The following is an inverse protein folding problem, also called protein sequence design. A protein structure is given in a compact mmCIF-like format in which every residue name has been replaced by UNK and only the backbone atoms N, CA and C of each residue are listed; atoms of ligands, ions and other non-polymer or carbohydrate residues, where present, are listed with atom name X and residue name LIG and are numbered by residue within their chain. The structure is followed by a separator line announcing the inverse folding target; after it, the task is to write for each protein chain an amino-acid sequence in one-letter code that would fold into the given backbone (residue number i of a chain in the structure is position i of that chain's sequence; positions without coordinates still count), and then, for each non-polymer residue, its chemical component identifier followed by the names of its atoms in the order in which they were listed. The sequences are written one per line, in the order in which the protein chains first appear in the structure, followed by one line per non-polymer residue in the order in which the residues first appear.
data_IF_685225439618
#
_entry.id   IF_685225439618
#
_cell.length_a   1.000
_cell.length_b   1.000
_cell.length_c   1.000
_cell.angle_alpha   90.00
_cell.angle_beta   90.00
_cell.angle_gamma   90.00
#
_symmetry.space_group_name_H-M   'P 1'
#
loop_
_entity.id
_entity.type
_entity.pdbx_description
1 polymer ?
#
# COMPACT_ATOMS: atom_id res chain seq x y z
N UNK A 1 -8.63 11.42 12.15
CA UNK A 1 -9.70 11.80 11.33
C UNK A 1 -10.46 12.94 11.67
N UNK A 2 -10.91 13.13 12.72
CA UNK A 2 -11.65 14.51 13.39
C UNK A 2 -10.53 15.67 13.39
N UNK A 3 -9.33 15.95 13.25
CA UNK A 3 -8.38 16.41 13.56
C UNK A 3 -8.55 17.43 11.84
N UNK A 4 -8.12 15.94 11.11
CA UNK A 4 -7.99 16.72 9.58
C UNK A 4 -9.44 17.00 8.71
N UNK A 5 -10.99 16.42 9.51
CA UNK A 5 -12.18 16.91 9.08
C UNK A 5 -12.06 18.30 9.76
N UNK A 6 -11.79 18.51 10.61
CA UNK A 6 -12.33 20.21 11.42
C UNK A 6 -11.35 20.82 10.46
N UNK A 7 -9.32 20.95 10.34
CA UNK A 7 -9.15 21.72 10.28
C UNK A 7 -9.31 22.14 8.24
N UNK A 8 -9.58 21.13 7.49
CA UNK A 8 -9.80 20.95 6.29
C UNK A 8 -11.62 21.80 5.97
N UNK A 9 -12.32 22.06 6.71
CA UNK A 9 -13.56 22.33 6.39
C UNK A 9 -13.61 23.85 5.98
N UNK A 10 -13.21 24.77 6.68
CA UNK A 10 -12.72 26.08 5.98
C UNK A 10 -12.46 26.51 4.48
N UNK A 11 -11.56 25.47 4.21
CA UNK A 11 -11.32 25.35 3.08
C UNK A 11 -12.25 24.78 1.63
N UNK A 12 -12.37 23.65 2.14
CA UNK A 12 -13.84 22.89 1.54
C UNK A 12 -14.63 23.90 1.31
N UNK A 13 -15.25 24.38 2.36
CA UNK A 13 -16.67 25.17 2.07
C UNK A 13 -15.96 26.39 1.62
N UNK A 14 -14.90 27.01 0.83
CA UNK A 14 -14.10 27.95 0.28
C UNK A 14 -14.37 27.61 -1.43
N UNK A 15 -13.93 26.75 -1.53
CA UNK A 15 -13.88 25.85 -2.76
C UNK A 15 -15.03 25.54 -3.30
N UNK A 16 -16.50 24.93 -2.48
CA UNK A 16 -17.84 24.62 -2.74
C UNK A 16 -18.48 25.88 -3.48
N UNK A 17 -17.49 26.55 -2.51
CA UNK A 17 -18.58 28.58 -2.51
C UNK A 17 -18.15 28.95 -4.14
N UNK A 18 -17.31 28.23 -4.87
CA UNK A 18 -16.79 29.30 -6.08
C UNK A 18 -17.21 28.23 -7.20
N UNK A 19 -17.85 27.35 -7.11
CA UNK A 19 -18.42 26.37 -8.16
C UNK A 19 -17.80 26.43 -9.07
N UNK A 20 -16.39 26.46 -9.42
CA UNK A 20 -15.22 26.41 -10.35
C UNK A 20 -14.31 25.20 -9.99
N UNK A 21 -15.03 24.28 -9.61
CA UNK A 21 -14.40 23.11 -9.04
C UNK A 21 -14.59 21.77 -9.97
N UNK A 22 -13.57 20.92 -9.88
CA UNK A 22 -14.16 19.29 -9.91
C UNK A 22 -12.94 18.64 -9.12
N UNK A 23 -13.99 17.09 -9.21
CA UNK A 23 -13.23 15.96 -8.12
C UNK A 23 -12.25 16.62 -6.79
N UNK A 24 -13.55 17.31 -6.12
CA UNK A 24 -12.42 17.44 -4.52
C UNK A 24 -12.55 16.21 -3.86
N UNK A 25 -11.52 15.67 -3.20
CA UNK A 25 -11.63 14.85 -2.19
C UNK A 25 -10.49 15.31 -1.20
N UNK A 26 -11.06 15.00 0.02
CA UNK A 26 -9.95 15.22 1.46
C UNK A 26 -9.92 14.13 2.09
N UNK A 27 -8.80 14.35 2.19
CA UNK A 27 -7.98 12.64 2.71
C UNK A 27 -7.30 13.15 3.84
N UNK A 28 -8.09 12.27 4.88
CA UNK A 28 -7.52 12.43 6.80
C UNK A 28 -6.23 11.64 6.98
N UNK A 29 -5.98 10.89 6.27
CA UNK A 29 -4.67 10.40 6.63
C UNK A 29 -2.92 11.03 6.52
N UNK A 30 -3.04 11.93 5.38
CA UNK A 30 -1.97 12.88 5.12
C UNK A 30 -2.59 14.30 5.37
N UNK A 31 -4.02 14.35 5.45
CA UNK A 31 -4.27 16.05 6.06
C UNK A 31 -4.21 16.70 4.79
N UNK A 32 -4.73 16.34 3.61
CA UNK A 32 -4.54 17.07 2.32
C UNK A 32 -5.95 17.31 1.29
N UNK A 33 -5.57 17.94 0.26
CA UNK A 33 -7.63 17.78 0.11
C UNK A 33 -6.54 17.97 -1.51
N UNK A 34 -6.74 16.84 -2.57
CA UNK A 34 -6.96 17.33 -3.60
C UNK A 34 -7.98 17.71 -4.26
N UNK A 35 -8.10 18.64 -5.38
CA UNK A 35 -9.11 19.20 -5.97
C UNK A 35 -8.60 19.97 -7.39
N UNK A 36 -9.63 19.65 -8.47
CA UNK A 36 -9.20 20.66 -9.92
C UNK A 36 -9.91 21.57 -9.84
N UNK A 37 -8.94 22.50 -9.84
CA UNK A 37 -9.97 24.18 -9.91
C UNK A 37 -9.60 25.47 -10.86
N UNK A 38 -9.85 26.22 -10.96
CA UNK A 38 -9.51 27.24 -12.11
C UNK A 38 -8.13 28.13 -11.10
N UNK A 39 -7.35 28.47 -11.49
CA UNK A 39 -5.82 28.78 -11.13
C UNK A 39 -6.17 29.91 -10.47
N UNK A 40 -7.06 30.46 -11.05
CA UNK A 40 -7.53 31.66 -10.52
C UNK A 40 -8.23 32.20 -9.27
N UNK A 41 -8.24 30.90 -8.50
CA UNK A 41 -8.71 30.83 -6.78
C UNK A 41 -7.56 29.95 -6.11
N UNK A 42 -6.42 29.99 -6.82
CA UNK A 42 -5.10 29.49 -6.28
C UNK A 42 -4.37 31.15 -5.28
N UNK A 43 -4.67 31.89 -5.91
CA UNK A 43 -4.35 33.32 -4.65
C UNK A 43 -5.16 33.32 -3.28
N UNK A 44 -6.34 33.02 -3.34
CA UNK A 44 -7.06 33.08 -2.14
C UNK A 44 -7.32 32.21 -1.18
N UNK A 45 -7.06 30.87 -1.89
CA UNK A 45 -6.73 29.36 -1.41
C UNK A 45 -5.48 29.47 -0.40
N UNK A 46 -4.34 29.89 -0.92
CA UNK A 46 -3.29 30.35 -0.01
C UNK A 46 -2.98 31.36 0.90
N UNK A 47 -3.96 32.22 0.70
CA UNK A 47 -4.35 33.19 2.22
C UNK A 47 -5.24 32.68 3.34
N UNK A 48 -5.68 31.03 3.06
CA UNK A 48 -6.58 30.72 4.35
C UNK A 48 -5.62 30.35 5.70
N UNK A 49 -5.69 30.56 6.54
CA UNK A 49 -5.15 29.81 7.51
C UNK A 49 -4.55 28.17 7.81
N UNK A 50 -5.70 27.89 7.26
CA UNK A 50 -5.25 26.53 7.17
C UNK A 50 -4.12 25.49 6.35
N UNK A 51 -3.95 26.31 4.95
CA UNK A 51 -3.65 25.81 3.85
C UNK A 51 -1.79 26.50 4.42
N UNK A 52 -1.09 25.63 4.09
CA UNK A 52 0.21 25.63 3.95
C UNK A 52 0.98 25.49 3.11
N UNK A 53 0.51 24.87 2.16
CA UNK A 53 1.35 24.67 0.82
C UNK A 53 0.03 24.07 -0.56
N UNK A 54 0.61 24.76 -1.66
CA UNK A 54 -0.65 24.21 -2.77
C UNK A 54 0.41 23.43 -3.73
N UNK A 55 0.31 22.58 -3.92
CA UNK A 55 1.07 22.20 -5.29
C UNK A 55 0.18 21.43 -6.43
N UNK A 56 0.96 21.36 -7.32
CA UNK A 56 0.78 20.98 -8.60
C UNK A 56 0.58 19.39 -8.97
N UNK A 57 -0.39 18.54 -9.12
CA UNK A 57 -0.10 17.51 -9.10
C UNK A 57 0.45 17.29 -10.81
N UNK A 58 1.51 16.63 -10.63
CA UNK A 58 2.24 16.01 -11.38
C UNK A 58 2.26 14.86 -11.80
N UNK A 59 2.27 14.20 -12.81
CA UNK A 59 1.70 12.29 -13.57
C UNK A 59 3.23 11.97 -12.87
N UNK A 60 2.83 10.45 -12.24
CA UNK A 60 3.85 9.73 -11.72
C UNK A 60 4.99 9.18 -12.91
N UNK A 61 6.03 8.88 -13.02
CA UNK A 61 6.10 8.02 -14.34
C UNK A 61 7.41 6.85 -13.29
N UNK A 62 6.94 5.90 -13.84
CA UNK A 62 7.68 4.88 -13.31
C UNK A 62 9.12 3.87 -14.32
N UNK A 63 9.99 4.25 -13.43
CA UNK A 63 11.08 3.71 -14.35
C UNK A 63 11.28 1.91 -14.43
N UNK A 64 10.94 1.85 -15.73
CA UNK A 64 10.50 0.01 -15.69
C UNK A 64 12.20 -0.01 -15.61
N UNK A 65 12.26 -1.33 -14.65
CA UNK A 65 13.55 -1.60 -14.47
C UNK A 65 14.08 -2.61 -15.83
N UNK A 66 14.77 -2.26 -16.47
CA UNK A 66 15.36 -3.36 -18.03
C UNK A 66 16.03 -4.62 -17.22
N UNK A 67 14.77 -5.82 -17.62
CA UNK A 67 14.72 -7.39 -16.96
C UNK A 67 17.15 -7.33 -17.25
N UNK A 68 17.80 -6.93 -16.64
CA UNK A 68 19.12 -7.83 -16.31
C UNK A 68 19.31 -8.61 -15.64
N UNK A 69 18.33 -9.54 -15.54
CA UNK A 69 18.75 -10.96 -15.05
C UNK A 69 20.07 -11.38 -14.99
N UNK A 70 20.83 -11.23 -14.47
CA UNK A 70 21.58 -11.93 -14.25
C UNK A 70 21.45 -13.01 -12.94
N UNK A 71 21.18 -14.39 -13.82
CA UNK A 71 20.76 -15.83 -12.64
C UNK A 71 22.57 -15.72 -11.69
N UNK A 72 21.91 -15.10 -11.22
CA UNK A 72 22.88 -15.45 -9.69
C UNK A 72 22.13 -16.84 -9.37
N UNK A 73 23.28 -17.99 -9.19
CA UNK A 73 22.95 -19.29 -8.16
C UNK A 73 22.33 -18.63 -7.31
N UNK A 74 21.33 -18.78 -6.66
CA UNK A 74 20.54 -18.81 -5.44
C UNK A 74 21.17 -20.26 -4.54
N UNK A 75 22.23 -19.52 -3.95
CA UNK A 75 22.38 -20.71 -2.63
C UNK A 75 21.48 -20.24 -1.25
N UNK A 76 20.75 -21.48 -1.83
CA UNK A 76 19.55 -21.79 -0.63
C UNK A 76 20.85 -22.06 1.12
N UNK A 77 20.55 -21.65 1.72
CA UNK A 77 21.19 -21.74 3.31
C UNK A 77 20.38 -23.42 3.59
N UNK A 78 21.28 -24.24 3.92
CA UNK A 78 20.90 -25.02 5.07
C UNK A 78 20.14 -25.12 6.13
N UNK A 79 20.15 -23.75 6.89
CA UNK A 79 18.88 -23.76 7.91
C UNK A 79 17.76 -23.14 7.64
N UNK A 80 17.27 -23.07 5.88
CA UNK A 80 15.94 -22.69 5.71
C UNK A 80 15.50 -21.11 5.68
N UNK A 81 16.54 -19.86 5.60
CA UNK A 81 16.28 -18.42 5.70
C UNK A 81 17.12 -18.23 4.75
N UNK A 82 16.53 -17.30 3.79
CA UNK A 82 16.81 -16.52 3.01
C UNK A 82 18.09 -15.71 3.17
N UNK A 83 19.47 -15.18 2.17
CA UNK A 83 20.97 -14.52 2.79
C UNK A 83 20.27 -12.90 3.13
N UNK A 84 19.27 -12.37 2.44
CA UNK A 84 18.93 -11.13 2.61
C UNK A 84 18.49 -11.24 3.95
N UNK A 85 18.08 -12.02 4.83
CA UNK A 85 17.45 -12.07 5.97
C UNK A 85 18.49 -12.08 6.88
N UNK A 86 19.65 -12.97 6.66
CA UNK A 86 20.18 -12.86 7.40
C UNK A 86 21.28 -11.82 7.36
N UNK A 87 21.59 -11.48 6.27
CA UNK A 87 22.52 -10.26 6.44
C UNK A 87 21.82 -8.84 7.03
N UNK A 88 20.71 -8.67 7.47
CA UNK A 88 19.94 -7.93 8.29
C UNK A 88 19.84 -8.04 9.61
N UNK A 89 20.47 -9.35 9.63
CA UNK A 89 20.60 -10.03 11.31
C UNK A 89 19.18 -9.90 11.92
N UNK A 90 18.56 -10.00 11.52
CA UNK A 90 16.71 -10.20 12.04
C UNK A 90 16.12 -11.47 13.31
N UNK A 91 17.25 -12.20 13.03
CA UNK A 91 16.90 -13.89 14.26
C UNK A 91 17.01 -13.10 15.35
N UNK A 92 17.50 -12.39 16.21
CA UNK A 92 17.52 -11.78 17.54
C UNK A 92 16.54 -11.46 17.79
N UNK A 93 15.21 -10.68 16.70
CA UNK A 93 14.19 -9.99 16.78
C UNK A 93 13.14 -11.29 16.85
N UNK A 94 13.19 -12.43 16.35
CA UNK A 94 12.54 -13.45 16.04
C UNK A 94 12.85 -14.47 17.50
N UNK A 95 14.02 -14.43 18.21
CA UNK A 95 14.01 -14.75 19.42
C UNK A 95 12.89 -14.30 20.54
N UNK A 96 13.11 -12.89 20.08
CA UNK A 96 12.43 -12.03 21.40
C UNK A 96 10.74 -12.43 20.79
N UNK A 97 10.54 -12.77 20.33
CA UNK A 97 8.61 -13.07 19.43
C UNK A 97 8.90 -12.09 18.63
N UNK A 98 9.29 -11.15 17.87
CA UNK A 98 8.83 -10.17 17.25
C UNK A 98 8.67 -10.86 15.83
N UNK A 99 7.53 -11.88 15.28
CA UNK A 99 7.58 -12.68 14.22
C UNK A 99 6.54 -11.85 12.81
N UNK A 100 6.09 -11.19 13.36
CA UNK A 100 4.62 -10.15 12.62
C UNK A 100 3.24 -10.90 13.40
N UNK A 101 3.32 -11.85 14.05
CA UNK A 101 1.60 -12.28 14.46
C UNK A 101 1.11 -11.30 15.16
N UNK A 102 -0.26 -11.74 14.65
CA UNK A 102 -1.11 -10.78 15.25
C UNK A 102 -0.95 -9.37 14.19
N UNK A 103 -0.35 -9.08 13.29
CA UNK A 103 -0.26 -7.77 12.48
C UNK A 103 -0.68 -8.26 11.01
N UNK A 104 -1.03 -7.07 10.42
CA UNK A 104 -1.37 -6.84 8.96
C UNK A 104 -0.40 -6.37 8.29
N UNK A 105 -0.01 -6.31 6.86
CA UNK A 105 0.83 -6.20 6.28
C UNK A 105 0.04 -5.89 5.03
N UNK A 106 0.25 -4.23 4.49
CA UNK A 106 0.01 -4.47 3.20
C UNK A 106 0.80 -3.88 2.29
N UNK A 107 0.72 -5.05 0.90
CA UNK A 107 1.36 -4.98 -0.23
C UNK A 107 0.80 -3.52 -1.13
N UNK A 108 1.56 -3.07 -1.82
CA UNK A 108 1.39 -2.08 -2.60
C UNK A 108 1.90 -2.16 -3.82
N UNK A 109 1.80 -3.32 -4.56
CA UNK A 109 2.28 -3.35 -5.53
C UNK A 109 1.74 -4.29 -6.92
N UNK A 110 2.29 -4.75 -7.51
CA UNK A 110 1.49 -5.35 -8.74
C UNK A 110 0.50 -6.55 -8.76
N UNK A 111 0.17 -6.15 -7.98
CA UNK A 111 -0.54 -7.54 -7.13
C UNK A 111 0.22 -9.17 -6.81
N UNK A 112 -0.45 -10.00 -6.03
CA UNK A 112 -0.11 -11.06 -5.77
C UNK A 112 -1.02 -12.40 -6.02
N UNK A 113 -0.04 -13.28 -6.61
CA UNK A 113 -0.57 -14.64 -6.48
C UNK A 113 -0.96 -15.29 -4.93
N UNK A 114 -2.62 -15.31 -4.48
CA UNK A 114 -2.93 -15.46 -3.34
C UNK A 114 -2.95 -16.67 -2.81
N UNK A 115 -2.65 -17.58 -4.39
CA UNK A 115 -2.27 -19.29 -3.80
C UNK A 115 -1.02 -19.57 -3.61
N UNK A 116 -0.30 -18.95 -3.57
CA UNK A 116 1.55 -19.13 -3.20
C UNK A 116 1.36 -19.60 -2.12
N UNK A 117 2.04 -20.93 -1.76
CA UNK A 117 2.05 -21.48 -0.69
C UNK A 117 2.60 -20.98 0.74
N UNK A 118 3.89 -20.12 0.19
CA UNK A 118 4.14 -19.27 1.19
C UNK A 118 4.11 -18.47 2.26
N UNK A 119 2.15 -18.37 1.96
CA UNK A 119 1.60 -17.27 2.41
C UNK A 119 -0.21 -16.89 2.30
N UNK A 120 -0.40 -18.30 1.19
CA UNK A 120 -2.18 -17.85 1.28
C UNK A 120 -2.83 -18.46 2.33
N UNK A 121 -2.41 -19.02 3.49
CA UNK A 121 -3.33 -19.54 4.67
C UNK A 121 -2.76 -18.21 5.52
N UNK A 122 -2.71 -17.17 5.45
CA UNK A 122 -2.24 -15.48 6.20
C UNK A 122 -3.04 -14.82 5.44
N UNK A 123 -3.63 -15.46 3.89
CA UNK A 123 -4.09 -14.14 3.40
C UNK A 123 -5.59 -13.57 4.34
N UNK A 124 -5.89 -12.44 4.50
CA UNK A 124 -7.07 -11.95 4.91
C UNK A 124 -8.14 -12.38 4.67
N UNK A 125 -8.44 -12.42 3.52
CA UNK A 125 -9.86 -12.75 2.41
C UNK A 125 -9.87 -14.30 3.07
N UNK A 126 -9.32 -15.18 4.03
CA UNK A 126 -9.82 -16.42 4.14
C UNK A 126 -10.33 -16.09 5.83
N UNK A 127 -10.49 -14.99 6.57
CA UNK A 127 -11.44 -14.55 7.56
C UNK A 127 -12.42 -13.37 7.34
N UNK A 128 -11.92 -12.67 6.22
CA UNK A 128 -13.05 -11.46 5.98
C UNK A 128 -13.03 -11.51 4.43
N UNK A 129 -14.32 -10.37 4.40
CA UNK A 129 -14.65 -9.99 2.94
C UNK A 129 -13.66 -9.63 2.16
N UNK A 130 -13.53 -10.04 1.36
CA UNK A 130 -12.45 -10.00 -0.15
C UNK A 130 -11.84 -8.16 -0.50
N UNK A 131 -13.65 -7.04 -0.34
CA UNK A 131 -13.57 -5.99 -0.38
C UNK A 131 -12.82 -5.19 0.45
N UNK A 132 -12.35 -6.15 1.88
CA UNK A 132 -11.83 -5.45 2.82
C UNK A 132 -9.87 -5.94 3.03
N UNK A 133 -9.82 -7.04 1.83
CA UNK A 133 -8.81 -7.72 1.70
C UNK A 133 -7.96 -7.46 0.51
N UNK A 134 -8.74 -6.98 -0.53
CA UNK A 134 -7.80 -6.54 -1.79
C UNK A 134 -8.30 -5.35 -2.45
N UNK A 135 -7.78 -4.42 -3.06
CA UNK A 135 -8.08 -2.95 -3.30
C UNK A 135 -7.72 -2.80 -4.71
N UNK A 136 -8.08 -3.85 -5.83
CA UNK A 136 -8.36 -3.80 -7.21
C UNK A 136 -7.96 -2.50 -7.90
N UNK A 137 -6.83 -1.94 -8.38
CA UNK A 137 -7.43 -0.71 -9.56
C UNK A 137 -7.26 -2.02 -11.02
N UNK A 138 -6.23 -2.75 -11.58
CA UNK A 138 -6.45 -3.16 -12.32
C UNK A 138 -7.43 -4.57 -12.46
N UNK A 139 -7.18 -5.38 -11.32
CA UNK A 139 -8.04 -6.86 -11.77
C UNK A 139 -9.05 -6.39 -10.44
N UNK A 140 -10.45 -7.03 -10.40
CA UNK A 140 -11.41 -7.23 -9.27
C UNK A 140 -10.77 -8.42 -8.22
N UNK A 141 -9.55 -9.01 -8.36
CA UNK A 141 -9.27 -10.12 -7.62
C UNK A 141 -7.78 -10.18 -7.34
N UNK A 142 -6.92 -10.61 -6.28
CA UNK A 142 -5.51 -10.79 -5.77
C UNK A 142 -4.99 -11.91 -7.10
N UNK A 143 -4.88 -10.83 -8.32
CA UNK A 143 -4.04 -11.98 -9.35
C UNK A 143 -2.76 -11.07 -9.81
N UNK A 144 -1.81 -11.64 -9.48
CA UNK A 144 -0.44 -11.22 -10.04
C UNK A 144 -0.76 -10.78 -11.62
N UNK A 145 0.00 -9.08 -11.75
CA UNK A 145 -0.10 -8.72 -13.24
C UNK A 145 1.42 -9.42 -13.62
N UNK A 146 1.97 -9.77 -12.67
CA UNK A 146 3.62 -10.19 -12.75
C UNK A 146 3.71 -10.73 -11.39
N UNK A 147 5.54 -11.27 -11.58
CA UNK A 147 5.63 -11.97 -10.25
C UNK A 147 6.21 -10.65 -9.28
N UNK A 148 6.66 -9.41 -9.42
CA UNK A 148 7.11 -8.67 -8.75
C UNK A 148 6.37 -8.62 -7.28
N UNK A 149 5.08 -8.42 -7.51
CA UNK A 149 4.11 -8.05 -5.72
C UNK A 149 4.16 -9.57 -5.33
N UNK A 150 4.17 -10.65 -5.92
CA UNK A 150 4.61 -11.85 -5.19
C UNK A 150 5.37 -11.94 -4.56
N UNK A 151 6.52 -11.63 -5.31
CA UNK A 151 7.91 -12.08 -4.77
C UNK A 151 7.82 -10.80 -3.30
N UNK A 152 7.91 -9.66 -3.54
CA UNK A 152 7.75 -8.70 -2.58
C UNK A 152 7.36 -9.16 -1.37
N UNK A 153 5.66 -9.35 -1.71
CA UNK A 153 5.03 -9.92 -0.05
C UNK A 153 5.77 -10.94 0.58
N UNK A 154 6.46 -12.15 -0.55
CA UNK A 154 7.49 -13.26 0.09
C UNK A 154 8.42 -12.39 0.45
N UNK A 155 8.84 -11.73 0.44
CA UNK A 155 10.29 -10.84 1.36
C UNK A 155 9.53 -10.06 2.48
N UNK A 156 8.61 -10.13 2.57
CA UNK A 156 7.83 -9.38 3.97
C UNK A 156 7.36 -10.39 4.57
N UNK A 157 6.80 -11.45 4.67
CA UNK A 157 5.95 -12.30 4.94
C UNK A 157 5.83 -13.93 4.76
N UNK A 158 6.73 -13.77 3.98
CA UNK A 158 7.08 -15.82 3.17
C UNK A 158 7.59 -16.51 4.52
N UNK A 159 7.01 -18.07 4.33
CA UNK A 159 7.46 -18.50 5.11
C UNK A 159 6.35 -20.48 4.53
N UNK A 160 7.10 -21.13 4.20
CA UNK A 160 6.80 -22.49 3.70
C UNK A 160 6.47 -23.22 4.75
N UNK A 161 5.82 -23.95 5.43
CA UNK A 161 5.93 -24.63 6.69
C UNK A 161 6.54 -25.82 6.72
N UNK A 162 6.17 -26.16 5.28
CA UNK A 162 6.09 -27.85 5.48
C UNK A 162 7.66 -28.17 5.26
N UNK A 163 8.55 -26.98 4.71
CA UNK A 163 10.15 -27.46 4.26
C UNK A 163 10.42 -26.08 5.40
N UNK A 164 10.22 -25.80 6.23
CA UNK A 164 10.31 -24.57 7.01
C UNK A 164 11.60 -23.70 6.36
N UNK A 165 11.16 -23.20 5.26
CA UNK A 165 11.79 -22.44 4.71
C UNK A 165 10.83 -20.71 4.85
N UNK A 166 11.81 -20.25 5.51
CA UNK A 166 11.21 -18.69 6.22
C UNK A 166 11.95 -17.58 4.89
N UNK A 167 11.07 -17.00 4.05
CA UNK A 167 11.57 -16.28 2.92
C UNK A 167 11.41 -14.76 3.40
N UNK A 168 10.15 -14.60 4.65
CA UNK A 168 9.78 -13.39 4.67
C UNK A 168 10.50 -12.93 6.72
N UNK A 169 10.38 -11.74 6.87
CA UNK A 169 11.22 -10.71 7.99
C UNK A 169 9.64 -11.35 9.15
N UNK A 170 8.41 -10.90 8.25
CA UNK A 170 7.18 -10.70 9.52
C UNK A 170 5.94 -12.39 9.33
N UNK A 171 6.50 -13.63 9.44
CA UNK A 171 6.60 -14.55 8.15
C UNK A 171 5.16 -14.99 8.90
N UNK A 172 5.11 -14.18 10.15
CA UNK A 172 3.49 -15.00 10.94
C UNK A 172 2.40 -13.63 10.43
N UNK A 173 2.49 -12.66 9.93
CA UNK A 173 1.67 -11.76 9.94
C UNK A 173 0.55 -12.29 8.64
N UNK A 174 -0.70 -11.29 8.94
CA UNK A 174 -1.34 -11.60 8.14
C UNK A 174 -1.43 -10.27 6.82
N UNK A 175 -1.84 -10.65 5.68
CA UNK A 175 -1.61 -9.79 4.36
C UNK A 175 -3.11 -9.34 4.04
N UNK A 176 -3.15 -7.95 3.32
CA UNK A 176 -3.53 -7.58 2.30
C UNK A 176 -3.04 -7.00 0.91
N UNK A 177 -3.77 -6.67 0.09
CA UNK A 177 -3.06 -6.30 -1.16
C UNK A 177 -3.66 -5.37 -2.07
N UNK A 178 -3.15 -4.69 -2.83
CA UNK A 178 -3.61 -4.00 -4.20
C UNK A 178 -2.79 -4.36 -5.40
N UNK A 179 -3.30 -3.99 -6.74
CA UNK A 179 -2.35 -3.68 -7.87
C UNK A 179 -2.01 -2.68 -8.74
N UNK A 180 -1.55 -1.89 -7.84
CA UNK A 180 -1.68 -0.15 -8.74
C UNK A 180 -0.30 -0.36 -9.48
N UNK A 181 0.87 -0.75 -9.09
CA UNK A 181 1.70 -0.96 -9.92
C UNK A 181 1.90 -1.85 -11.09
N UNK A 182 2.28 -1.30 -12.58
CA UNK A 182 2.09 -2.56 -13.30
C UNK A 182 3.80 -2.16 -14.23
N UNK A 183 3.98 -3.40 -14.88
CA UNK A 183 5.49 -3.14 -15.54
C UNK A 183 4.91 -2.77 -17.03
N UNK A 184 3.67 -2.47 -17.37
CA UNK A 184 3.38 -2.64 -19.22
C UNK A 184 3.38 -1.32 -19.09
N UNK A 185 3.20 -0.48 -18.34
CA UNK A 185 2.68 1.08 -18.22
C UNK A 185 3.63 1.92 -18.07
N UNK A 186 3.98 3.15 -18.41
CA UNK A 186 4.91 4.09 -18.16
C UNK A 186 4.44 5.01 -16.60
N UNK A 187 3.20 5.00 -16.43
CA UNK A 187 1.91 5.94 -15.81
C UNK A 187 1.47 5.66 -14.69
N UNK A 188 2.41 5.74 -13.25
CA UNK A 188 1.77 4.76 -12.22
C UNK A 188 0.03 5.73 -12.21
N UNK A 189 -0.89 5.18 -10.91
CA UNK A 189 -1.92 5.93 -11.25
C UNK A 189 -2.14 7.20 -9.97
N UNK A 190 -3.17 8.37 -10.92
CA UNK A 190 -2.83 9.33 -10.04
C UNK A 190 -2.65 9.14 -8.52
N UNK A 191 -2.26 10.16 -8.06
CA UNK A 191 -2.15 10.39 -6.75
C UNK A 191 -2.95 10.38 -5.78
N UNK A 192 -4.11 10.96 -6.31
CA UNK A 192 -5.38 11.16 -5.49
C UNK A 192 -5.73 8.94 -5.33
N UNK A 193 -5.36 8.48 -6.65
CA UNK A 193 -6.04 6.74 -6.14
C UNK A 193 -4.86 6.25 -5.14
N UNK A 194 -3.54 6.62 -5.31
CA UNK A 194 -2.69 6.17 -4.65
C UNK A 194 -2.97 6.48 -2.76
N UNK A 195 -3.37 8.00 -2.81
CA UNK A 195 -3.82 8.12 -1.56
C UNK A 195 -5.12 7.46 -0.99
N UNK A 196 -5.91 7.48 -1.39
CA UNK A 196 -7.03 6.57 -1.32
C UNK A 196 -7.01 5.04 -0.82
N UNK A 197 -6.14 4.38 -1.49
CA UNK A 197 -5.66 2.98 -1.35
C UNK A 197 -4.74 3.06 -0.02
N UNK A 198 -4.11 3.79 0.43
CA UNK A 198 -3.37 4.00 1.62
C UNK A 198 -4.46 4.01 2.51
N UNK A 199 -5.73 5.02 2.54
CA UNK A 199 -6.21 5.00 2.80
C UNK A 199 -7.71 4.15 3.52
N UNK A 200 -7.67 3.23 2.59
CA UNK A 200 -8.02 2.04 2.65
C UNK A 200 -7.85 1.34 3.20
N UNK A 201 -6.52 1.20 3.27
CA UNK A 201 -5.55 -0.32 3.78
C UNK A 201 -5.50 0.03 5.35
N UNK A 202 -5.75 1.53 5.56
CA UNK A 202 -5.59 1.69 7.60
C UNK A 202 -7.40 1.81 7.87
N UNK A 203 -8.26 1.78 6.99
CA UNK A 203 -9.48 1.24 7.21
C UNK A 203 -10.62 0.31 6.45
N UNK A 204 -10.14 -0.94 5.75
CA UNK A 204 -10.70 -1.74 4.97
C UNK A 204 -12.59 -1.13 4.86
N UNK A 205 -12.77 -1.64 5.97
CA UNK A 205 -14.16 -1.82 6.55
C UNK A 205 -15.06 -0.65 6.31
N UNK A 206 -14.35 0.42 6.76
CA UNK A 206 -14.81 1.89 6.36
C UNK A 206 -15.36 2.28 7.85
N UNK A 207 -15.07 1.47 9.14
CA UNK A 207 -15.59 1.55 10.39
C UNK A 207 -14.42 1.33 11.20
N UNK A 208 -14.32 3.04 11.87
CA UNK A 208 -13.16 3.02 12.78
C UNK A 208 -13.30 2.61 14.28
N UNK A 209 -14.61 1.90 14.39
CA UNK A 209 -14.30 1.32 16.09
C UNK A 209 -14.01 -0.09 15.79
N UNK A 210 -13.49 -0.70 14.24
CA UNK A 210 -12.95 -1.94 14.22
C UNK A 210 -11.67 -2.18 14.60
N UNK A 211 -10.87 -2.91 15.20
CA UNK A 211 -9.45 -3.08 15.28
C UNK A 211 -8.73 -4.12 13.73
N UNK A 212 -9.08 -3.33 12.92
CA UNK A 212 -7.95 -3.94 11.81
C UNK A 212 -6.51 -4.00 11.83
N UNK A 213 -5.93 -3.56 12.79
CA UNK A 213 -4.55 -3.63 13.74
C UNK A 213 -3.91 -4.99 13.72
#
# INVERSE_FOLDING_TARGET
QEDAKNSQNDIINFIKSSSNYKNLFPFWGTNCIYVEIYKGLIPELSKLKNVKKIDLEMGLIQEIESNSSKKNNIFFDENGVEPGIEAINVRPLWEMGYTGRGRLVFNYDTGVSSNHPAFSERFFANFYPMSQCWDGYFSPSPNGLNDHGTHTLGTMCGLVEETNDTIGIAFEAYWIANDFVTSTVEELPPVVDMITSFEWAFNPDGDLNTDFD
#
